data_IF_752584677583
#
_entry.id   IF_752584677583
#
_cell.length_a   1.000
_cell.length_b   1.000
_cell.length_c   1.000
_cell.angle_alpha   90.00
_cell.angle_beta   90.00
_cell.angle_gamma   90.00
#
_symmetry.space_group_name_H-M   'P 1'
#
loop_
_entity.id
_entity.type
_entity.pdbx_description
1 polymer ?
#
# COMPACT_ATOMS: atom_id res chain seq x y z
N UNK A 1 -10.86 -32.81 -58.98
CA UNK A 1 -9.25 -32.95 -58.64
C UNK A 1 -9.60 -32.39 -57.12
N UNK A 2 -9.28 -33.21 -56.09
CA UNK A 2 -9.17 -32.69 -54.56
C UNK A 2 -8.24 -31.80 -54.64
N UNK A 3 -8.86 -30.32 -53.94
CA UNK A 3 -6.84 -29.89 -53.56
C UNK A 3 -7.20 -30.18 -51.93
N UNK A 4 -6.29 -30.45 -52.13
CA UNK A 4 -4.90 -30.72 -50.83
C UNK A 4 -4.98 -29.48 -50.11
N UNK A 5 -5.83 -28.84 -49.31
CA UNK A 5 -5.17 -27.67 -48.46
C UNK A 5 -3.75 -27.87 -47.62
N UNK A 6 -2.91 -26.95 -47.83
CA UNK A 6 -1.50 -27.39 -46.86
C UNK A 6 -2.30 -27.54 -45.47
N UNK A 7 -1.86 -28.65 -44.88
CA UNK A 7 -1.84 -28.43 -43.40
C UNK A 7 -1.25 -27.27 -42.88
N UNK A 8 -1.76 -26.29 -42.38
CA UNK A 8 -0.66 -25.27 -41.81
C UNK A 8 0.73 -25.73 -40.85
N UNK A 9 1.45 -25.48 -41.25
CA UNK A 9 2.41 -25.68 -39.83
C UNK A 9 2.16 -24.26 -39.00
N UNK A 10 1.69 -24.70 -37.74
CA UNK A 10 1.08 -24.11 -36.82
C UNK A 10 2.70 -23.22 -36.08
N UNK A 11 2.70 -22.06 -36.45
CA UNK A 11 4.19 -20.94 -36.58
C UNK A 11 3.65 -20.51 -35.14
N UNK A 12 5.05 -20.60 -34.42
CA UNK A 12 4.93 -20.05 -32.34
C UNK A 12 3.97 -18.70 -32.26
N UNK A 13 2.98 -18.84 -31.56
CA UNK A 13 2.03 -18.16 -30.65
C UNK A 13 2.76 -16.54 -30.62
N UNK A 14 2.09 -15.59 -31.07
CA UNK A 14 2.65 -14.29 -30.65
C UNK A 14 2.20 -13.47 -29.84
N UNK A 15 2.62 -12.74 -28.89
CA UNK A 15 2.46 -12.42 -27.80
C UNK A 15 2.45 -10.90 -27.72
N UNK A 16 1.80 -9.87 -26.83
CA UNK A 16 2.10 -8.57 -26.25
C UNK A 16 2.33 -8.66 -25.23
N UNK A 17 3.09 -7.98 -24.26
CA UNK A 17 3.47 -7.86 -23.07
C UNK A 17 2.78 -6.30 -22.58
N UNK A 18 2.20 -6.12 -22.19
CA UNK A 18 1.47 -4.52 -21.56
C UNK A 18 1.80 -4.76 -20.25
N UNK A 19 2.47 -3.58 -19.48
CA UNK A 19 2.94 -3.65 -18.42
C UNK A 19 2.88 -2.70 -17.70
N UNK A 20 1.93 -2.12 -16.95
CA UNK A 20 1.11 -1.09 -15.89
C UNK A 20 2.94 -0.93 -15.19
N UNK A 21 3.80 -0.23 -15.26
CA UNK A 21 4.87 -0.03 -14.98
C UNK A 21 5.38 0.93 -14.13
N UNK A 22 4.16 1.52 -13.95
CA UNK A 22 4.17 2.94 -12.37
C UNK A 22 3.57 1.91 -11.46
N UNK A 23 2.58 1.17 -11.73
CA UNK A 23 2.38 0.40 -10.41
C UNK A 23 3.77 -0.90 -10.05
N UNK A 24 3.81 -1.43 -11.12
CA UNK A 24 5.10 -2.38 -10.80
C UNK A 24 6.68 -1.46 -10.05
N UNK A 25 6.70 -0.64 -10.30
CA UNK A 25 7.69 0.73 -9.86
C UNK A 25 7.18 0.56 -8.59
N UNK A 26 6.40 1.12 -8.18
CA UNK A 26 5.95 1.97 -6.74
C UNK A 26 6.07 0.42 -5.48
N UNK A 27 5.17 -0.68 -5.97
CA UNK A 27 5.22 -1.95 -5.41
C UNK A 27 6.92 -2.64 -5.14
N UNK A 28 7.65 -2.64 -6.03
CA UNK A 28 8.77 -2.95 -5.70
C UNK A 28 9.22 -2.49 -4.90
N UNK A 29 10.00 -0.62 -5.24
CA UNK A 29 10.27 -0.06 -4.95
C UNK A 29 9.70 0.19 -3.06
N UNK A 30 8.45 0.26 -2.72
CA UNK A 30 8.47 -0.25 -1.58
C UNK A 30 8.47 -1.25 -0.21
N UNK A 31 9.15 -2.59 -1.64
CA UNK A 31 9.68 -3.50 -0.77
C UNK A 31 10.90 -3.48 -0.49
N UNK A 32 11.79 -2.59 -1.81
CA UNK A 32 13.30 -2.68 -1.55
C UNK A 32 13.51 -1.63 -0.57
N UNK A 33 14.99 -1.96 0.00
CA UNK A 33 15.65 -1.23 0.71
C UNK A 33 16.03 -0.16 0.04
N UNK A 34 17.04 0.73 0.51
CA UNK A 34 17.54 2.02 -0.02
C UNK A 34 18.35 1.58 -1.00
N UNK A 35 19.03 1.03 -0.72
CA UNK A 35 20.02 0.51 -2.19
C UNK A 35 20.02 -0.71 -2.92
N UNK A 36 18.05 -1.28 -2.81
CA UNK A 36 17.93 -1.89 -4.00
C UNK A 36 17.33 -1.05 -5.14
N UNK A 37 17.45 -1.72 -6.09
CA UNK A 37 17.24 -1.04 -7.29
C UNK A 37 16.08 -2.31 -8.00
N UNK A 38 14.61 -1.15 -8.24
CA UNK A 38 13.31 -1.74 -8.84
C UNK A 38 13.25 -1.99 -10.43
N UNK A 39 14.26 -1.57 -10.65
CA UNK A 39 14.60 -1.53 -12.24
C UNK A 39 15.23 -3.03 -12.78
N UNK A 40 16.28 -3.38 -11.87
CA UNK A 40 17.04 -4.71 -12.06
C UNK A 40 15.89 -5.61 -11.26
N UNK A 41 15.24 -5.84 -10.95
CA UNK A 41 13.79 -6.43 -10.28
C UNK A 41 13.42 -6.44 -11.23
N UNK A 42 12.41 -5.71 -11.94
CA UNK A 42 11.87 -5.70 -12.71
C UNK A 42 12.42 -5.91 -14.33
N UNK A 43 13.65 -6.27 -14.50
CA UNK A 43 15.27 -6.29 -15.55
C UNK A 43 14.68 -7.99 -15.02
N UNK A 44 14.50 -8.87 -14.26
CA UNK A 44 14.74 -10.53 -14.07
C UNK A 44 12.89 -10.87 -13.92
N UNK A 45 12.19 -10.07 -13.57
CA UNK A 45 10.66 -10.48 -14.00
C UNK A 45 10.48 -10.54 -15.52
N UNK A 46 11.06 -9.76 -16.39
CA UNK A 46 10.57 -9.60 -17.82
C UNK A 46 11.33 -10.71 -18.32
N UNK A 47 12.51 -11.20 -17.89
CA UNK A 47 13.45 -12.08 -18.45
C UNK A 47 12.93 -13.68 -18.04
N UNK A 48 12.35 -13.75 -16.91
CA UNK A 48 11.69 -15.47 -16.66
C UNK A 48 10.48 -14.87 -17.28
N UNK A 49 9.22 -13.86 -17.55
CA UNK A 49 8.50 -14.06 -18.36
C UNK A 49 8.66 -14.49 -19.51
N UNK A 50 9.04 -13.94 -20.24
CA UNK A 50 9.80 -14.19 -21.54
C UNK A 50 9.99 -15.49 -22.16
N UNK A 51 10.90 -15.84 -20.86
CA UNK A 51 11.49 -17.47 -20.58
C UNK A 51 10.53 -18.60 -20.37
N UNK A 52 9.39 -18.21 -19.64
CA UNK A 52 7.53 -18.76 -19.32
C UNK A 52 7.20 -18.69 -20.64
N UNK A 53 7.22 -17.58 -21.49
CA UNK A 53 6.36 -18.02 -23.18
C UNK A 53 7.11 -18.19 -24.00
N UNK A 54 8.11 -18.16 -24.04
CA UNK A 54 8.96 -19.41 -25.01
C UNK A 54 8.96 -21.24 -25.02
N UNK A 55 8.96 -21.13 -23.32
CA UNK A 55 8.56 -22.38 -23.03
C UNK A 55 7.15 -23.11 -23.34
N UNK A 56 5.82 -22.18 -23.69
CA UNK A 56 4.80 -22.39 -24.22
C UNK A 56 4.99 -21.88 -25.62
N UNK A 57 5.80 -21.96 -26.26
CA UNK A 57 6.00 -21.91 -27.86
C UNK A 57 5.25 -20.40 -28.18
N UNK A 58 5.45 -19.23 -27.61
CA UNK A 58 4.57 -17.92 -27.39
C UNK A 58 6.03 -17.24 -27.39
N UNK A 59 5.87 -16.39 -28.56
CA UNK A 59 7.25 -15.48 -29.11
C UNK A 59 6.50 -13.94 -28.56
N UNK A 60 7.19 -13.08 -27.67
CA UNK A 60 7.44 -11.80 -27.66
C UNK A 60 7.31 -11.31 -28.78
N UNK A 61 6.43 -10.25 -29.84
CA UNK A 61 6.38 -9.34 -30.50
C UNK A 61 6.01 -8.15 -30.33
N UNK A 62 5.68 -7.71 -29.07
CA UNK A 62 5.59 -6.60 -28.82
C UNK A 62 5.47 -6.53 -27.33
N UNK A 63 6.56 -5.13 -26.77
CA UNK A 63 6.42 -4.85 -25.70
C UNK A 63 6.20 -3.69 -25.22
N UNK A 64 5.50 -3.35 -24.30
CA UNK A 64 5.33 -1.49 -23.45
C UNK A 64 5.35 -1.62 -22.22
N UNK A 65 6.01 -0.87 -21.59
CA UNK A 65 5.84 -0.45 -20.41
C UNK A 65 5.28 1.12 -20.26
N UNK A 66 3.96 1.14 -19.43
CA UNK A 66 3.36 2.49 -19.25
C UNK A 66 3.96 3.06 -17.57
N UNK A 67 4.22 4.66 -18.30
CA UNK A 67 4.20 5.41 -16.83
C UNK A 67 4.96 6.96 -16.76
N UNK A 68 4.74 7.39 -16.08
CA UNK A 68 5.29 8.50 -15.74
C UNK A 68 6.46 8.62 -15.34
N UNK A 69 7.52 8.42 -16.26
CA UNK A 69 9.14 7.55 -16.36
C UNK A 69 10.09 9.35 -15.12
N UNK A 70 9.48 10.21 -15.44
CA UNK A 70 9.78 11.59 -15.72
C UNK A 70 9.60 11.38 -13.89
N UNK A 71 8.63 11.24 -13.04
CA UNK A 71 8.19 11.38 -11.93
C UNK A 71 8.42 10.16 -11.09
N UNK A 72 9.49 9.36 -11.70
CA UNK A 72 10.28 7.69 -10.74
C UNK A 72 11.61 8.50 -9.90
N UNK A 73 11.39 8.20 -8.88
CA UNK A 73 12.63 8.32 -8.22
C UNK A 73 14.21 7.22 -8.23
N UNK A 74 13.84 6.63 -9.24
CA UNK A 74 15.08 5.19 -9.36
C UNK A 74 15.05 6.36 -10.62
N UNK A 75 17.09 5.98 -11.28
CA UNK A 75 17.48 6.45 -12.57
C UNK A 75 16.91 6.54 -13.59
N UNK A 76 15.89 7.80 -14.43
CA UNK A 76 15.18 6.97 -15.31
C UNK A 76 15.94 6.71 -16.67
N UNK A 77 16.91 6.74 -16.19
CA UNK A 77 18.39 5.99 -17.58
C UNK A 77 18.52 4.66 -17.37
N UNK A 78 18.37 4.25 -16.48
CA UNK A 78 18.48 2.72 -15.90
C UNK A 78 17.40 1.92 -15.93
N UNK A 79 16.04 2.70 -15.63
CA UNK A 79 14.79 1.88 -15.83
C UNK A 79 14.68 2.00 -17.23
N UNK A 80 14.57 3.32 -17.99
CA UNK A 80 14.79 2.74 -19.94
C UNK A 80 15.78 2.58 -20.50
N UNK A 81 17.07 1.67 -19.85
CA UNK A 81 18.08 0.89 -20.53
C UNK A 81 17.31 -0.81 -20.51
N UNK A 82 16.91 -0.78 -19.17
CA UNK A 82 16.29 -2.15 -18.91
C UNK A 82 15.17 -2.75 -19.59
N UNK A 83 14.21 -1.81 -19.67
CA UNK A 83 12.89 -1.83 -20.63
C UNK A 83 13.58 -2.45 -21.71
N UNK A 84 14.50 -1.54 -22.41
CA UNK A 84 14.88 -2.05 -23.82
C UNK A 84 15.69 -3.04 -24.12
N UNK A 85 16.25 -3.61 -23.13
CA UNK A 85 17.44 -5.11 -22.74
C UNK A 85 16.42 -6.18 -23.09
N UNK A 86 14.83 -6.07 -22.42
CA UNK A 86 14.10 -6.86 -22.37
C UNK A 86 12.95 -7.11 -23.72
N UNK A 87 13.46 -6.00 -24.38
CA UNK A 87 12.35 -5.68 -26.06
C UNK A 87 10.91 -4.98 -25.54
N UNK A 88 10.78 -4.30 -24.24
CA UNK A 88 9.54 -3.34 -24.06
C UNK A 88 10.26 -2.13 -24.22
N UNK A 89 9.48 -1.38 -24.89
CA UNK A 89 9.40 -0.45 -25.01
C UNK A 89 8.64 0.66 -24.02
N UNK A 90 9.32 1.86 -23.69
CA UNK A 90 8.52 2.82 -22.65
C UNK A 90 7.76 3.51 -23.51
N UNK A 91 6.42 3.92 -22.71
CA UNK A 91 5.52 4.81 -23.49
C UNK A 91 5.07 5.85 -22.09
N UNK A 92 5.68 6.99 -22.02
CA UNK A 92 5.45 7.75 -21.67
C UNK A 92 4.01 8.66 -21.36
N UNK A 93 3.39 8.11 -20.23
CA UNK A 93 2.25 8.87 -19.72
C UNK A 93 2.60 10.21 -18.72
N UNK A 94 1.78 11.38 -19.05
CA UNK A 94 2.09 12.23 -17.97
C UNK A 94 1.36 12.56 -16.95
N UNK A 95 1.72 12.52 -15.39
CA UNK A 95 1.05 12.13 -14.44
C UNK A 95 0.09 13.46 -14.52
N UNK A 96 0.29 14.43 -14.98
CA UNK A 96 -0.08 15.69 -15.01
C UNK A 96 -1.45 16.35 -15.23
N UNK A 97 -2.38 15.20 -15.48
CA UNK A 97 -3.51 15.37 -15.96
C UNK A 97 -4.70 14.67 -14.90
N UNK A 98 -4.52 13.74 -14.44
CA UNK A 98 -4.87 12.63 -12.97
C UNK A 98 -4.82 11.60 -13.01
N UNK A 99 -4.79 10.99 -11.52
CA UNK A 99 -3.86 9.60 -11.43
C UNK A 99 -3.95 8.61 -11.73
N UNK A 100 -4.70 8.27 -12.76
CA UNK A 100 -4.84 7.07 -13.69
C UNK A 100 -4.92 7.35 -15.22
N UNK A 101 -4.43 8.22 -15.78
CA UNK A 101 -3.86 7.72 -16.82
C UNK A 101 -3.20 7.25 -17.87
N UNK A 102 -1.69 6.90 -16.94
CA UNK A 102 -1.48 5.71 -17.40
C UNK A 102 -2.00 4.38 -17.73
N UNK A 103 -3.31 4.08 -16.63
CA UNK A 103 -3.70 2.77 -16.83
C UNK A 103 -4.95 3.01 -17.93
N UNK A 104 -5.60 3.48 -17.83
CA UNK A 104 -5.79 4.25 -19.41
C UNK A 104 -5.87 4.88 -21.01
N UNK A 105 -4.34 5.06 -20.77
CA UNK A 105 -3.65 4.92 -21.97
C UNK A 105 -3.44 3.49 -21.67
N UNK A 106 -2.91 2.44 -21.27
CA UNK A 106 -3.02 1.03 -21.39
C UNK A 106 -3.68 0.36 -22.13
N UNK A 107 -4.96 0.64 -21.36
CA UNK A 107 -6.65 -0.03 -21.43
C UNK A 107 -6.54 0.44 -23.48
N UNK A 108 -6.31 1.78 -23.76
CA UNK A 108 -6.79 2.32 -24.76
C UNK A 108 -5.54 1.27 -26.23
N UNK A 109 -4.34 1.55 -25.56
CA UNK A 109 -3.46 0.78 -26.24
C UNK A 109 -4.14 -1.19 -26.26
N UNK A 110 -4.50 -1.44 -25.58
CA UNK A 110 -4.53 -3.09 -25.61
C UNK A 110 -5.42 -3.46 -26.56
N UNK A 111 -6.48 -2.31 -26.32
CA UNK A 111 -8.39 -2.57 -26.88
C UNK A 111 -7.63 -2.16 -28.81
N UNK A 112 -7.10 -1.69 -29.10
CA UNK A 112 -6.35 -0.96 -30.22
C UNK A 112 -5.76 -1.84 -31.15
N UNK A 113 -4.30 -1.99 -29.75
CA UNK A 113 -3.25 -3.84 -30.63
C UNK A 113 -4.01 -4.67 -31.06
N UNK A 114 -5.04 -4.63 -30.38
CA UNK A 114 -6.30 -6.50 -30.76
C UNK A 114 -6.66 -5.91 -32.23
N UNK A 115 -7.00 -4.62 -32.58
CA UNK A 115 -7.70 -4.58 -34.14
C UNK A 115 -6.79 -4.23 -34.99
N UNK A 116 -5.53 -3.48 -34.85
CA UNK A 116 -4.65 -3.33 -35.34
C UNK A 116 -3.15 -4.70 -35.66
N UNK A 117 -3.25 -5.59 -34.79
CA UNK A 117 -2.43 -6.44 -34.83
C UNK A 117 -2.90 -7.72 -34.40
N UNK A 118 -4.03 -8.68 -35.61
CA UNK A 118 -4.83 -9.34 -35.56
C UNK A 118 -3.72 -11.07 -35.35
N UNK A 119 -2.39 -10.86 -35.88
CA UNK A 119 -1.51 -11.61 -35.86
C UNK A 119 -0.92 -12.19 -33.92
N UNK A 120 -1.23 -11.15 -33.36
CA UNK A 120 -1.05 -11.38 -31.83
C UNK A 120 -2.34 -12.11 -31.20
N UNK A 121 -1.93 -13.36 -30.70
CA UNK A 121 -3.18 -14.10 -30.03
C UNK A 121 -3.11 -14.40 -28.88
N UNK A 122 -1.82 -13.66 -28.24
CA UNK A 122 -1.77 -13.83 -26.62
C UNK A 122 -1.72 -12.30 -26.12
N UNK A 123 -1.87 -11.95 -24.99
CA UNK A 123 -1.80 -10.73 -24.17
C UNK A 123 -1.84 -10.76 -22.83
N UNK A 124 -0.50 -10.75 -22.57
CA UNK A 124 0.21 -10.30 -21.45
C UNK A 124 0.20 -9.00 -20.62
N UNK A 125 -1.01 -9.46 -19.42
CA UNK A 125 -0.96 -7.81 -18.88
C UNK A 125 -0.49 -7.34 -17.50
N UNK A 126 0.57 -7.43 -17.20
CA UNK A 126 1.25 -7.01 -15.99
C UNK A 126 0.91 -6.06 -15.02
N UNK A 127 -0.34 -6.09 -14.16
CA UNK A 127 -1.08 -5.53 -13.83
C UNK A 127 -1.68 -6.01 -12.63
N UNK A 128 -2.20 -5.35 -11.63
CA UNK A 128 -2.66 -5.86 -10.30
C UNK A 128 -4.77 -5.34 -10.03
N UNK A 129 -4.64 -4.04 -11.03
CA UNK A 129 -6.13 -3.51 -10.52
C UNK A 129 -7.05 -4.20 -11.43
N UNK A 130 -8.58 -3.73 -10.91
CA UNK A 130 -9.87 -4.25 -11.03
C UNK A 130 -10.18 -3.50 -12.16
N UNK A 131 -9.79 -2.01 -12.45
CA UNK A 131 -9.40 -1.41 -13.57
C UNK A 131 -9.27 -1.85 -15.24
N UNK A 132 -8.45 -2.75 -14.98
CA UNK A 132 -7.90 -3.55 -16.28
C UNK A 132 -9.31 -5.37 -16.83
N UNK A 133 -10.27 -5.49 -15.75
CA UNK A 133 -11.11 -6.13 -15.64
C UNK A 133 -12.05 -6.28 -17.17
N UNK A 134 -12.28 -4.88 -17.43
CA UNK A 134 -12.98 -4.62 -18.95
C UNK A 134 -12.33 -4.85 -20.18
N UNK A 135 -11.13 -5.00 -20.41
CA UNK A 135 -9.96 -5.12 -20.84
C UNK A 135 -10.06 -6.62 -21.29
N UNK A 136 -9.40 -7.40 -19.94
CA UNK A 136 -9.28 -8.72 -20.25
C UNK A 136 -10.61 -9.22 -20.71
N UNK A 137 -11.76 -8.55 -20.26
CA UNK A 137 -13.39 -9.34 -21.41
C UNK A 137 -13.54 -8.87 -22.82
N UNK A 138 -12.76 -7.61 -23.23
CA UNK A 138 -13.21 -6.90 -24.15
C UNK A 138 -12.33 -7.78 -25.51
N UNK A 139 -10.39 -8.68 -24.96
CA UNK A 139 -10.05 -9.48 -25.50
C UNK A 139 -10.43 -10.82 -25.59
N UNK A 140 -10.99 -11.38 -24.67
CA UNK A 140 -11.65 -13.05 -24.58
C UNK A 140 -12.57 -12.44 -25.63
N UNK A 141 -13.24 -11.59 -25.35
CA UNK A 141 -14.61 -11.45 -26.52
C UNK A 141 -14.22 -11.67 -27.79
N UNK A 142 -13.07 -11.60 -28.26
CA UNK A 142 -12.59 -11.63 -29.41
C UNK A 142 -11.62 -12.95 -29.81
N UNK A 143 -11.58 -13.79 -28.80
CA UNK A 143 -10.47 -15.10 -28.69
C UNK A 143 -9.12 -14.93 -28.48
N UNK A 144 -8.72 -13.52 -27.77
CA UNK A 144 -7.66 -13.78 -27.76
C UNK A 144 -7.56 -13.96 -26.15
N UNK A 145 -5.80 -15.06 -25.97
CA UNK A 145 -5.93 -15.29 -24.84
C UNK A 145 -5.08 -14.07 -24.07
N UNK A 146 -5.53 -14.19 -22.38
CA UNK A 146 -5.30 -13.30 -22.13
C UNK A 146 -4.49 -14.18 -20.51
N UNK A 147 -3.13 -13.69 -20.16
CA UNK A 147 -2.32 -14.07 -19.58
C UNK A 147 -2.20 -12.96 -18.35
N UNK A 148 -2.86 -12.55 -16.88
CA UNK A 148 -2.89 -11.38 -16.33
C UNK A 148 -1.41 -11.79 -15.11
N UNK A 149 -0.39 -10.73 -14.83
CA UNK A 149 0.58 -11.25 -14.41
C UNK A 149 0.28 -9.80 -13.19
N UNK A 150 0.84 -10.58 -11.97
CA UNK A 150 0.73 -9.76 -10.86
C UNK A 150 1.45 -10.18 -9.49
N UNK A 151 1.39 -9.20 -8.42
CA UNK A 151 2.18 -9.89 -7.36
C UNK A 151 0.56 -10.26 -6.77
N UNK A 152 0.65 -11.39 -6.08
CA UNK A 152 -0.90 -12.49 -5.97
C UNK A 152 -1.57 -11.48 -4.45
N UNK A 153 -0.66 -10.81 -4.32
CA UNK A 153 -0.89 -9.67 -2.55
C UNK A 153 -1.95 -8.71 -2.76
N UNK A 154 -1.53 -7.95 -4.36
CA UNK A 154 -2.07 -6.95 -4.58
C UNK A 154 -3.10 -7.14 -5.95
N UNK A 155 -3.48 -8.46 -6.28
CA UNK A 155 -4.20 -8.17 -7.08
C UNK A 155 -5.95 -8.45 -7.24
N UNK A 156 -6.50 -7.79 -7.73
CA UNK A 156 -7.73 -7.54 -6.75
C UNK A 156 -8.22 -8.72 -7.37
N UNK A 157 -9.41 -9.30 -6.37
CA UNK A 157 -10.16 -10.55 -6.71
C UNK A 157 -11.38 -10.13 -7.82
N UNK A 158 -11.83 -9.15 -8.24
CA UNK A 158 -12.38 -9.36 -9.46
C UNK A 158 -11.34 -9.12 -10.70
N UNK A 159 -10.34 -8.75 -11.09
CA UNK A 159 -9.78 -8.68 -11.76
C UNK A 159 -9.63 -10.40 -12.22
N UNK A 160 -9.32 -11.31 -10.86
CA UNK A 160 -9.36 -12.48 -11.34
C UNK A 160 -10.31 -13.30 -11.35
N UNK A 161 -11.42 -13.02 -11.09
CA UNK A 161 -12.66 -13.45 -11.08
C UNK A 161 -13.41 -13.46 -13.10
N UNK A 162 -12.31 -12.24 -13.36
CA UNK A 162 -12.51 -12.35 -15.19
C UNK A 162 -11.34 -12.83 -16.00
N UNK A 163 -10.12 -13.34 -15.35
CA UNK A 163 -9.26 -13.97 -15.91
C UNK A 163 -9.50 -15.23 -16.29
N UNK A 164 -9.25 -15.98 -17.08
CA UNK A 164 -9.97 -17.73 -17.36
C UNK A 164 -8.84 -18.37 -16.38
N UNK A 165 -9.02 -19.67 -15.93
CA UNK A 165 -8.55 -20.52 -15.11
C UNK A 165 -7.37 -20.59 -15.43
N UNK A 166 -6.36 -20.75 -14.88
CA UNK A 166 -4.71 -20.89 -14.97
C UNK A 166 -4.33 -20.02 -15.61
N UNK A 167 -4.78 -19.21 -16.10
CA UNK A 167 -4.30 -17.62 -16.95
C UNK A 167 -3.87 -16.78 -15.89
N UNK A 168 -3.95 -17.18 -14.57
CA UNK A 168 -3.34 -15.67 -13.67
C UNK A 168 -1.30 -16.66 -13.66
N UNK A 169 -0.41 -15.86 -12.95
CA UNK A 169 1.01 -15.76 -12.93
C UNK A 169 1.09 -15.31 -11.89
N UNK A 170 1.95 -15.30 -10.81
CA UNK A 170 2.34 -14.17 -9.57
C UNK A 170 3.54 -13.96 -9.64
N UNK A 171 4.31 -12.94 -9.81
CA UNK A 171 5.36 -12.04 -10.12
C UNK A 171 6.30 -12.77 -8.95
N UNK A 172 5.95 -13.09 -7.66
CA UNK A 172 6.34 -13.67 -6.96
C UNK A 172 7.37 -14.74 -7.89
N UNK A 173 6.74 -15.45 -8.10
CA UNK A 173 7.31 -17.43 -8.59
C UNK A 173 7.90 -16.59 -10.32
N UNK A 174 8.24 -15.43 -10.53
CA UNK A 174 9.25 -14.65 -11.99
C UNK A 174 10.23 -14.31 -11.30
N UNK A 175 10.49 -13.51 -9.51
CA UNK A 175 11.43 -13.29 -9.07
C UNK A 175 12.23 -14.02 -9.03
N UNK A 176 13.50 -13.78 -8.73
CA UNK A 176 14.70 -14.55 -8.21
C UNK A 176 14.74 -15.11 -6.52
N UNK A 177 14.54 -16.11 -6.28
CA UNK A 177 14.65 -16.84 -4.73
C UNK A 177 15.31 -15.46 -3.28
N UNK A 178 14.33 -15.40 -2.06
CA UNK A 178 14.60 -13.78 -1.88
C UNK A 178 14.57 -12.60 -1.69
N UNK A 179 14.36 -12.50 -3.40
CA UNK A 179 14.69 -11.62 -3.65
C UNK A 179 13.99 -10.08 -3.60
N UNK A 180 13.05 -10.47 -2.88
CA UNK A 180 11.93 -9.34 -1.92
C UNK A 180 11.94 -9.78 -0.66
N UNK A 181 12.10 -8.67 0.73
CA UNK A 181 11.61 -9.42 2.24
C UNK A 181 10.49 -9.54 2.15
N UNK A 182 9.79 -10.21 3.11
CA UNK A 182 8.56 -10.78 3.46
C UNK A 182 7.71 -9.26 3.49
N UNK A 183 6.63 -9.62 2.87
CA UNK A 183 5.50 -8.09 3.27
C UNK A 183 5.42 -7.94 4.84
N UNK A 184 5.32 -6.76 4.78
CA UNK A 184 5.21 -6.56 6.61
C UNK A 184 3.82 -6.43 7.10
N UNK A 185 3.48 -7.20 7.78
CA UNK A 185 1.94 -7.79 7.87
C UNK A 185 1.36 -6.25 8.36
N UNK A 186 0.00 -5.53 8.23
CA UNK A 186 -1.04 -4.91 9.07
C UNK A 186 -0.34 -4.46 10.08
N UNK A 187 -0.09 -3.14 10.61
CA UNK A 187 0.13 -3.25 12.23
C UNK A 187 1.07 -3.22 13.07
N UNK A 188 1.96 -3.53 11.68
CA UNK A 188 3.61 -3.66 11.82
C UNK A 188 4.48 -2.29 11.79
N UNK A 189 5.19 -2.30 13.17
CA UNK A 189 5.85 -0.83 13.27
C UNK A 189 7.18 -0.67 11.58
N UNK A 190 6.73 -0.04 11.34
CA UNK A 190 7.63 0.53 9.74
C UNK A 190 9.04 1.17 10.32
N UNK A 191 8.95 1.70 11.83
CA UNK A 191 10.01 1.80 12.45
C UNK A 191 9.76 1.29 13.87
N UNK A 192 10.75 1.17 14.60
CA UNK A 192 10.92 0.60 15.71
C UNK A 192 11.14 1.87 16.62
N UNK A 193 10.77 2.63 17.45
CA UNK A 193 10.97 3.74 18.46
C UNK A 193 10.84 3.47 19.34
N UNK A 194 12.37 3.91 20.50
CA UNK A 194 12.05 3.89 21.88
C UNK A 194 11.73 5.37 22.80
N UNK A 195 11.01 4.86 23.81
CA UNK A 195 10.85 6.08 24.63
C UNK A 195 12.03 6.86 24.64
N UNK A 196 11.79 8.15 25.12
CA UNK A 196 12.72 9.11 25.21
C UNK A 196 13.19 8.99 27.18
N UNK A 197 14.31 9.56 27.28
CA UNK A 197 14.48 9.49 28.69
C UNK A 197 13.27 9.90 29.80
N UNK A 198 12.82 9.82 30.75
CA UNK A 198 11.88 10.38 31.43
C UNK A 198 12.46 11.89 32.05
N UNK A 199 11.76 13.08 31.61
CA UNK A 199 11.71 14.32 31.83
C UNK A 199 10.24 14.64 32.74
N UNK A 200 10.14 15.64 33.26
CA UNK A 200 9.05 16.57 33.76
C UNK A 200 8.86 17.21 32.94
N UNK A 201 6.90 17.19 32.12
CA UNK A 201 6.75 18.06 31.22
C UNK A 201 7.06 19.49 31.79
N UNK A 202 7.19 19.93 30.42
CA UNK A 202 7.55 21.72 30.56
C UNK A 202 6.46 22.50 30.72
N UNK A 203 5.15 22.03 30.45
CA UNK A 203 4.18 23.25 30.94
C UNK A 203 3.08 22.46 31.33
N UNK A 204 2.07 23.00 32.01
CA UNK A 204 0.87 22.85 33.11
C UNK A 204 0.14 22.30 31.75
N UNK A 205 0.32 22.58 30.73
CA UNK A 205 -0.93 22.25 29.64
C UNK A 205 -0.29 20.54 29.16
N UNK A 206 0.63 20.49 29.29
CA UNK A 206 1.14 19.10 28.99
C UNK A 206 0.57 18.06 30.05
N UNK A 207 0.32 18.51 31.38
CA UNK A 207 -0.62 17.39 32.18
C UNK A 207 -2.01 17.54 31.75
N UNK A 208 -2.61 18.65 31.36
CA UNK A 208 -3.97 18.76 30.86
C UNK A 208 -3.81 17.78 29.63
N UNK A 209 -3.18 17.84 28.77
CA UNK A 209 -3.15 16.59 27.91
C UNK A 209 -3.21 15.43 27.97
N UNK A 210 -2.05 14.98 29.19
CA UNK A 210 -1.84 13.43 29.61
C UNK A 210 -3.29 13.44 30.38
N UNK A 211 -4.19 14.45 30.86
CA UNK A 211 -5.14 13.86 31.52
C UNK A 211 -6.32 13.85 30.32
N UNK A 212 -6.14 14.50 29.41
CA UNK A 212 -7.22 14.05 28.14
C UNK A 212 -7.20 12.66 27.79
N UNK A 213 -5.80 12.17 27.71
CA UNK A 213 -5.39 11.44 26.99
C UNK A 213 -5.71 10.12 28.34
N UNK A 214 -5.73 9.91 29.15
CA UNK A 214 -5.75 8.78 30.05
C UNK A 214 -7.38 8.88 30.90
N UNK A 215 -7.74 9.69 30.17
CA UNK A 215 -9.54 9.86 30.35
C UNK A 215 -9.92 9.54 29.64
N UNK A 216 -9.89 9.72 28.16
CA UNK A 216 -11.05 9.26 27.36
C UNK A 216 -9.81 7.73 26.23
N UNK A 217 -8.88 7.88 26.72
CA UNK A 217 -7.98 6.53 25.88
C UNK A 217 -6.69 5.88 26.71
N UNK A 218 -6.97 5.94 28.11
CA UNK A 218 -6.07 5.20 29.19
C UNK A 218 -6.28 3.79 28.98
N UNK A 219 -7.69 3.42 28.61
CA UNK A 219 -8.20 2.22 28.40
C UNK A 219 -7.58 1.20 26.90
N UNK A 220 -6.92 1.98 25.90
CA UNK A 220 -6.02 1.17 25.16
C UNK A 220 -4.43 1.42 25.43
N UNK A 221 -4.31 0.21 24.68
CA UNK A 221 -2.45 -0.07 24.73
C UNK A 221 -2.56 0.99 23.36
N UNK A 222 -2.88 1.46 22.46
CA UNK A 222 -2.66 1.87 21.37
C UNK A 222 -3.56 2.99 21.02
N UNK A 223 -3.11 3.97 20.74
CA UNK A 223 -3.94 5.31 20.77
C UNK A 223 -4.19 5.69 19.14
N UNK A 224 -4.94 6.14 18.33
CA UNK A 224 -4.78 6.18 17.02
C UNK A 224 -4.61 8.01 16.86
N UNK A 225 -3.50 8.53 16.27
CA UNK A 225 -2.97 10.04 16.32
C UNK A 225 -4.07 10.91 15.96
N UNK A 226 -5.42 10.27 14.86
CA UNK A 226 -5.95 11.44 14.40
C UNK A 226 -7.35 11.95 15.18
N UNK A 227 -7.75 10.38 15.74
CA UNK A 227 -8.83 10.43 16.52
C UNK A 227 -8.17 11.34 18.15
N UNK A 228 -6.93 11.48 18.51
CA UNK A 228 -6.64 11.51 19.50
C UNK A 228 -6.03 13.37 19.68
N UNK A 229 -5.65 13.70 17.99
CA UNK A 229 -5.37 15.82 18.14
C UNK A 229 -6.87 15.92 17.86
N UNK A 230 -8.06 15.44 17.49
CA UNK A 230 -9.49 15.85 17.39
C UNK A 230 -9.65 15.90 19.32
N UNK A 231 -9.39 15.05 19.65
CA UNK A 231 -9.77 15.19 21.10
C UNK A 231 -9.16 16.23 21.96
N UNK A 232 -7.60 15.87 21.52
CA UNK A 232 -7.34 17.35 22.30
C UNK A 232 -7.65 18.85 21.79
N UNK A 233 -8.07 18.81 20.71
CA UNK A 233 -8.37 19.69 19.82
C UNK A 233 -9.58 20.43 20.42
N UNK A 234 -10.51 19.32 21.07
CA UNK A 234 -11.65 19.30 21.51
C UNK A 234 -11.94 19.93 22.84
N UNK A 235 -11.10 19.42 23.79
CA UNK A 235 -11.21 19.46 24.96
C UNK A 235 -10.13 20.90 25.63
N UNK A 236 -9.03 20.84 24.82
CA UNK A 236 -7.98 22.19 25.40
C UNK A 236 -8.19 23.28 24.07
N UNK A 237 -8.33 23.15 23.25
CA UNK A 237 -8.73 24.28 22.26
C UNK A 237 -7.18 24.60 21.66
N UNK A 238 -6.93 25.84 20.94
CA UNK A 238 -6.19 26.13 20.53
C UNK A 238 -5.28 27.38 21.91
N UNK A 239 -4.20 27.16 21.99
CA UNK A 239 -3.48 27.86 23.19
C UNK A 239 -2.62 28.36 22.34
N UNK A 240 -2.35 29.68 22.57
CA UNK A 240 -1.22 30.39 21.94
C UNK A 240 0.35 29.25 22.01
N UNK A 241 0.52 28.60 20.54
CA UNK A 241 1.92 28.18 21.19
C UNK A 241 1.70 26.47 21.20
N UNK A 242 0.64 26.13 21.74
CA UNK A 242 0.24 25.03 22.27
C UNK A 242 -0.76 24.17 21.44
N UNK A 243 -0.79 23.89 20.26
CA UNK A 243 -1.70 23.21 19.30
C UNK A 243 -1.87 21.65 19.72
N UNK A 244 -2.57 20.77 19.48
CA UNK A 244 -3.03 19.45 19.72
C UNK A 244 -1.68 18.67 19.29
N UNK A 245 -0.66 19.00 18.41
CA UNK A 245 0.48 18.33 17.50
C UNK A 245 1.76 18.70 18.22
N UNK A 246 1.63 20.27 18.96
CA UNK A 246 2.40 20.72 19.59
C UNK A 246 2.61 19.77 20.68
N UNK A 247 1.54 19.61 21.63
CA UNK A 247 1.41 19.08 22.78
C UNK A 247 1.49 17.21 22.86
N UNK A 248 1.50 16.61 21.47
CA UNK A 248 2.44 15.82 21.60
C UNK A 248 3.65 15.57 20.92
N UNK A 249 4.33 16.59 20.91
CA UNK A 249 5.57 16.13 20.54
C UNK A 249 6.20 16.98 22.04
N UNK A 250 5.93 17.70 22.62
CA UNK A 250 6.45 18.07 24.26
C UNK A 250 6.02 16.90 24.83
N UNK A 251 4.88 15.62 24.79
CA UNK A 251 4.54 14.87 25.67
C UNK A 251 5.75 13.81 25.39
N UNK A 252 6.23 13.55 23.94
CA UNK A 252 7.04 12.95 23.29
C UNK A 252 8.43 12.76 23.86
N UNK A 253 9.04 14.09 23.84
CA UNK A 253 10.00 15.09 24.07
C UNK A 253 10.50 14.32 25.91
N UNK A 254 9.53 14.76 26.52
CA UNK A 254 9.57 14.37 28.26
C UNK A 254 9.81 12.61 27.96
N UNK A 255 9.29 11.98 27.48
CA UNK A 255 9.14 10.21 27.25
C UNK A 255 7.71 9.89 28.08
N UNK A 256 7.07 10.62 27.80
CA UNK A 256 6.01 10.43 28.44
C UNK A 256 5.23 9.86 27.31
N UNK A 257 4.81 10.28 26.29
CA UNK A 257 4.46 9.27 25.11
C UNK A 257 5.80 8.58 24.21
N UNK A 258 5.47 7.79 22.71
CA UNK A 258 6.18 8.06 21.91
C UNK A 258 5.35 7.98 20.65
N UNK A 259 5.32 7.93 19.44
CA UNK A 259 5.09 7.78 18.53
C UNK A 259 5.99 6.54 17.54
N UNK A 260 4.55 6.02 16.95
CA UNK A 260 5.00 4.62 16.14
C UNK A 260 4.02 4.62 14.92
N UNK A 261 5.03 4.85 13.41
CA UNK A 261 4.31 4.65 12.46
C UNK A 261 3.81 2.87 12.08
N UNK A 262 2.99 2.70 11.54
CA UNK A 262 3.14 1.51 11.34
C UNK A 262 2.24 1.31 9.98
N UNK A 263 2.40 0.21 9.33
CA UNK A 263 1.88 -0.36 8.07
C UNK A 263 0.53 -0.95 8.34
N UNK A 264 -0.19 0.50 7.24
CA UNK A 264 -1.89 0.25 7.45
C UNK A 264 -1.82 -0.18 5.51
N UNK A 265 -3.98 -0.61 5.72
CA UNK A 265 -3.93 -0.65 4.52
C UNK A 265 -5.40 0.20 4.36
N UNK A 266 -5.70 1.23 3.48
CA UNK A 266 -4.49 1.28 2.21
C UNK A 266 -3.11 2.50 2.50
N UNK A 267 -3.45 3.42 3.63
CA UNK A 267 -2.29 4.17 3.90
C UNK A 267 -1.51 3.49 5.34
N UNK A 268 -0.80 3.86 5.91
CA UNK A 268 -0.32 3.73 6.75
C UNK A 268 -0.28 4.96 7.60
N UNK A 269 -0.14 3.88 9.24
CA UNK A 269 -1.10 5.14 10.68
C UNK A 269 -0.40 5.16 11.34
N UNK A 270 -0.29 6.03 12.44
CA UNK A 270 0.42 6.50 13.77
C UNK A 270 -0.24 5.93 15.05
N UNK A 271 0.67 5.49 15.45
CA UNK A 271 0.04 5.23 16.73
C UNK A 271 0.92 5.80 17.87
N UNK A 272 -0.41 6.26 19.07
CA UNK A 272 0.42 6.86 20.47
C UNK A 272 0.62 5.49 21.27
N UNK A 273 1.48 5.79 21.48
CA UNK A 273 1.97 4.56 23.17
C UNK A 273 2.28 5.31 24.15
N UNK A 274 1.25 5.35 25.39
CA UNK A 274 1.95 5.75 26.51
C UNK A 274 2.63 5.00 27.53
N UNK A 275 3.67 5.84 28.04
CA UNK A 275 5.03 5.53 29.01
C UNK A 275 4.16 5.18 30.21
N UNK A 276 3.80 3.49 30.45
CA UNK A 276 3.36 3.51 31.89
C UNK A 276 4.15 4.03 33.19
N UNK A 277 5.44 3.53 32.61
CA UNK A 277 6.14 3.46 34.04
C UNK A 277 6.86 5.52 34.18
N UNK A 278 6.01 6.21 33.35
CA UNK A 278 6.38 7.75 33.30
C UNK A 278 5.75 8.41 34.49
N UNK A 279 6.57 9.10 35.52
CA UNK A 279 6.32 9.75 36.94
C UNK A 279 4.84 10.62 36.16
N UNK A 280 4.92 11.55 35.32
CA UNK A 280 3.99 12.42 35.46
C UNK A 280 2.48 11.44 34.97
N UNK A 281 2.41 10.42 34.16
CA UNK A 281 1.87 9.19 33.62
C UNK A 281 0.83 8.89 34.92
N UNK A 282 1.95 8.27 35.77
CA UNK A 282 1.48 7.16 36.97
C UNK A 282 0.81 8.65 37.76
N UNK A 283 0.95 9.88 38.33
CA UNK A 283 0.70 11.25 38.90
C UNK A 283 -0.67 11.06 38.46
N UNK A 284 -0.95 11.19 37.00
CA UNK A 284 -2.14 11.87 36.38
C UNK A 284 -3.06 10.75 36.48
N UNK A 285 -2.81 9.69 36.60
CA UNK A 285 -3.73 7.99 36.48
C UNK A 285 -4.17 7.98 37.81
N UNK A 286 -3.47 8.29 39.30
CA UNK A 286 -3.78 8.41 40.30
C UNK A 286 -4.84 9.30 40.87
N UNK A 287 -4.72 10.73 40.17
CA UNK A 287 -5.71 11.59 40.31
C UNK A 287 -6.96 11.25 39.91
N UNK A 288 -7.06 10.77 38.31
CA UNK A 288 -8.25 9.89 37.76
C UNK A 288 -9.31 8.90 38.65
N UNK A 289 -8.16 8.05 38.66
CA UNK A 289 -8.86 6.97 39.86
C UNK A 289 -9.07 7.33 40.98
N UNK A 290 -8.00 8.16 41.42
CA UNK A 290 -8.42 8.77 42.94
C UNK A 290 -10.01 9.30 42.95
N UNK A 291 -10.36 10.34 42.09
CA UNK A 291 -11.52 11.32 41.96
C UNK A 291 -12.86 10.39 41.69
N UNK A 292 -12.85 9.20 41.20
CA UNK A 292 -13.46 7.84 40.63
C UNK A 292 -14.32 7.43 42.36
N UNK A 293 -13.21 7.30 43.20
CA UNK A 293 -13.54 6.40 44.28
C UNK A 293 -14.58 7.93 45.66
N UNK A 294 -13.94 8.98 45.03
CA UNK A 294 -14.73 9.62 46.26
C UNK A 294 -16.39 9.97 45.37
N UNK A 295 -16.74 9.89 44.53
CA UNK A 295 -17.97 9.81 43.90
C UNK A 295 -18.98 9.05 44.28
N UNK A 296 -18.77 7.90 45.35
CA UNK A 296 -19.35 7.14 45.63
C UNK A 296 -19.87 7.28 46.93
N UNK A 297 -19.41 7.98 48.04
CA UNK A 297 -19.20 8.16 49.71
C UNK A 297 -20.72 9.29 49.65
N UNK A 298 -21.27 9.78 49.43
CA UNK A 298 -21.96 10.56 49.22
C UNK A 298 -23.15 10.42 49.57
N UNK A 299 -23.05 9.51 51.01
CA UNK A 299 -24.55 9.15 51.34
C UNK A 299 -25.45 10.28 52.04
N UNK A 300 -26.68 9.76 51.07
CA UNK A 300 -27.89 11.02 51.71
C UNK A 300 -28.47 10.26 52.71
N UNK A 301 -28.75 10.96 54.10
CA UNK A 301 -29.89 10.56 55.27
C UNK A 301 -30.98 9.73 54.71
N UNK A 302 -31.25 8.70 55.43
CA UNK A 302 -32.52 8.17 55.08
C UNK A 302 -33.24 8.79 56.01
N UNK A 303 -34.77 9.60 55.75
CA UNK A 303 -35.60 10.12 56.43
C UNK A 303 -36.67 9.40 56.81
N UNK A 304 -36.70 8.89 57.82
CA UNK A 304 -37.84 8.13 58.36
C UNK A 304 -38.99 8.78 58.48
N UNK A 305 -40.14 8.54 58.13
CA UNK A 305 -41.11 8.74 57.70
C UNK A 305 -42.21 7.68 57.47
N UNK A 306 -43.33 7.30 58.21
CA UNK A 306 -44.18 6.06 58.53
C UNK A 306 -45.37 6.16 57.93
N UNK A 307 -45.99 5.27 57.50
CA UNK A 307 -47.31 4.58 57.56
C UNK A 307 -47.02 3.63 57.19
N UNK A 308 -47.41 2.29 58.18
CA UNK A 308 -48.99 2.25 58.81
C UNK A 308 -48.63 1.45 59.99
#
# INVERSE_FOLDING_TARGET
>A
MSEIAPEGVEGARQAAVLVDYQNLHHYLKGRLGRDGSSADLAGHLFKALRDRLAADDTRLVRGRAYADFGGLDDHTRHVQRTLYLHAIEPVYVPATMHRNTTDLQLAVDAVEMRSRHPEITTYVLLAGDRDYAPVVTALLAQNKRVLVVGFKEHLSPYLLEHTDAGEFVDANDLLPSNSLPPEAEVGTPIQTTEFEEAQDPQYEIDYDALEVIEKFFGQYEEIYLTPLLRRLSDEIGEVDGHDPKSLVADLEECGAVRLERRKGMPYDYTVLLVNGEHPAVTEVREEIHGASVQTADDGLPFEDDAEI
#
